data_IF_700958047078
#
_entry.id   IF_700958047078
#
_cell.length_a   1.000
_cell.length_b   1.000
_cell.length_c   1.000
_cell.angle_alpha   90.00
_cell.angle_beta   90.00
_cell.angle_gamma   90.00
#
_symmetry.space_group_name_H-M   'P 1'
#
loop_
_entity.id
_entity.type
_entity.pdbx_description
1 polymer ?
#
# COMPACT_ATOMS: atom_id res chain seq x y z
N UNK A 1 -13.97 3.53 -8.95
CA UNK A 1 -12.83 3.33 -8.27
C UNK A 1 -12.23 1.59 -8.16
N UNK A 2 -11.51 1.48 -9.14
CA UNK A 2 -10.89 -0.06 -9.34
C UNK A 2 -9.78 -0.39 -8.37
N UNK A 3 -10.29 -2.17 -7.91
CA UNK A 3 -9.56 -2.80 -7.08
C UNK A 3 -8.04 -2.88 -7.10
N UNK A 4 -7.71 -2.53 -8.79
CA UNK A 4 -6.25 -2.84 -8.96
C UNK A 4 -5.29 -1.41 -7.94
N UNK A 5 -6.03 -0.10 -8.14
CA UNK A 5 -5.59 1.25 -8.01
C UNK A 5 -5.05 1.01 -6.25
N UNK A 6 -6.19 0.07 -5.38
CA UNK A 6 -5.81 -0.13 -4.04
C UNK A 6 -4.07 -1.06 -3.94
N UNK A 7 -4.27 -2.46 -4.71
CA UNK A 7 -3.60 -3.45 -4.45
C UNK A 7 -1.87 -2.67 -4.94
N UNK A 8 -2.18 -1.69 -6.59
CA UNK A 8 -1.01 -1.12 -6.77
C UNK A 8 -0.43 -0.27 -6.12
N UNK A 9 -1.24 0.48 -4.62
CA UNK A 9 -0.57 1.09 -3.40
C UNK A 9 0.18 0.63 -2.65
N UNK A 10 -0.52 -0.77 -2.11
CA UNK A 10 -0.08 -1.51 -1.16
C UNK A 10 1.46 -2.40 -1.47
N UNK A 11 1.47 -2.66 -3.20
CA UNK A 11 3.14 -3.51 -3.71
C UNK A 11 3.92 -2.15 -3.55
N UNK A 12 3.85 -0.81 -4.25
CA UNK A 12 4.29 0.26 -4.15
C UNK A 12 5.10 -0.03 -2.62
N UNK A 13 4.14 0.72 -1.69
CA UNK A 13 4.42 0.78 -0.23
C UNK A 13 5.80 -0.38 0.17
N UNK A 14 5.28 -1.77 -0.05
CA UNK A 14 5.89 -2.80 0.38
C UNK A 14 7.60 -2.85 -0.51
N UNK A 15 7.43 -2.06 -1.88
CA UNK A 15 8.79 -2.45 -2.13
C UNK A 15 9.42 -0.41 -1.77
N UNK A 16 9.01 0.42 -1.42
CA UNK A 16 9.37 1.30 -0.72
C UNK A 16 10.05 0.57 0.96
N UNK A 17 9.27 -0.02 1.65
CA UNK A 17 10.00 -0.04 2.96
C UNK A 17 11.04 -1.11 2.47
N UNK A 18 11.01 -2.03 1.44
CA UNK A 18 12.40 -3.10 1.45
C UNK A 18 13.07 -1.62 0.85
N UNK A 19 13.14 -0.93 0.17
CA UNK A 19 14.02 0.10 -0.51
C UNK A 19 14.78 0.61 0.81
N UNK A 20 13.86 1.81 1.54
CA UNK A 20 14.43 1.99 3.12
C UNK A 20 15.47 1.08 3.86
N UNK A 21 15.30 -0.34 4.03
CA UNK A 21 15.63 -1.46 4.50
C UNK A 21 17.79 -1.28 4.01
N UNK A 22 17.36 -1.54 2.74
CA UNK A 22 18.17 -1.59 2.14
C UNK A 22 19.41 -0.20 1.95
N UNK A 23 19.14 1.14 1.59
CA UNK A 23 19.48 2.11 1.70
C UNK A 23 20.30 2.41 3.65
N UNK A 24 19.45 1.77 4.76
CA UNK A 24 20.34 2.11 6.03
C UNK A 24 21.16 0.76 5.92
N UNK A 25 21.14 -0.28 5.28
CA UNK A 25 22.31 -1.25 5.33
C UNK A 25 23.38 -0.75 4.76
N UNK A 26 22.78 0.22 3.58
CA UNK A 26 24.41 0.33 3.05
C UNK A 26 24.90 1.46 3.77
N UNK A 27 24.08 2.49 4.58
CA UNK A 27 24.53 3.61 4.96
C UNK A 27 25.20 3.13 6.21
N UNK A 28 24.98 2.29 7.10
CA UNK A 28 25.96 1.98 8.28
C UNK A 28 27.01 1.23 7.55
N UNK A 29 26.86 0.57 5.94
CA UNK A 29 28.37 -0.11 5.85
C UNK A 29 28.91 0.78 5.32
N UNK A 30 28.40 2.01 4.41
CA UNK A 30 29.40 3.59 4.42
C UNK A 30 30.35 3.60 5.25
N UNK A 31 29.17 4.09 6.38
CA UNK A 31 29.86 4.01 7.92
C UNK A 31 31.11 3.74 8.34
N UNK A 32 30.66 2.66 8.43
CA UNK A 32 32.09 1.51 8.87
C UNK A 32 33.14 1.79 7.71
N UNK A 33 32.94 1.52 6.29
CA UNK A 33 33.98 1.81 5.50
C UNK A 33 34.41 3.14 6.11
N UNK A 34 34.23 4.37 5.66
CA UNK A 34 34.75 5.45 6.41
C UNK A 34 35.55 5.24 7.49
N UNK A 35 35.18 5.00 9.18
CA UNK A 35 35.77 4.61 9.93
C UNK A 35 37.07 3.69 9.72
N UNK A 36 36.85 2.65 8.55
CA UNK A 36 38.09 1.78 8.34
C UNK A 36 38.90 2.57 7.76
N UNK A 37 38.95 3.57 6.61
CA UNK A 37 39.34 4.72 5.80
C UNK A 37 40.11 5.86 6.80
N UNK A 38 39.87 6.42 7.72
CA UNK A 38 39.83 7.22 9.22
C UNK A 38 41.22 6.68 9.19
N UNK A 39 40.75 5.47 10.15
CA UNK A 39 41.76 4.63 11.34
C UNK A 39 42.90 3.74 9.83
N UNK A 40 42.72 3.69 8.82
CA UNK A 40 44.07 3.88 7.21
C UNK A 40 44.74 5.00 7.57
N UNK A 41 44.28 5.99 7.53
CA UNK A 41 44.58 7.31 7.25
C UNK A 41 45.51 7.70 8.50
N UNK A 42 44.88 7.62 9.61
CA UNK A 42 46.03 7.54 11.18
C UNK A 42 46.85 6.75 10.88
N UNK A 43 46.96 5.32 10.32
CA UNK A 43 48.25 4.54 10.69
C UNK A 43 49.35 5.35 9.47
N UNK A 44 48.94 5.55 8.34
CA UNK A 44 49.91 5.95 7.69
C UNK A 44 50.59 7.10 7.50
N UNK A 45 50.03 8.48 8.66
CA UNK A 45 50.36 9.39 9.07
C UNK A 45 51.35 8.95 10.23
N UNK A 46 51.18 8.25 11.07
CA UNK A 46 51.88 7.48 11.93
C UNK A 46 53.26 6.83 11.68
N UNK A 47 53.41 5.78 10.60
CA UNK A 47 54.27 5.18 9.84
C UNK A 47 55.10 6.49 8.84
N UNK A 48 54.21 7.75 8.37
CA UNK A 48 55.43 8.54 7.62
C UNK A 48 55.91 9.34 8.77
N UNK A 49 55.77 9.63 10.43
CA UNK A 49 56.34 10.45 10.96
C UNK A 49 57.44 9.41 11.54
N UNK A 50 57.00 8.31 11.84
CA UNK A 50 58.50 6.94 12.12
C UNK A 50 59.47 7.36 11.31
N UNK A 51 58.88 6.93 9.88
CA UNK A 51 60.17 6.93 8.76
C UNK A 51 60.78 8.29 9.04
N UNK A 52 60.03 9.54 8.95
CA UNK A 52 60.84 11.12 8.64
C UNK A 52 61.56 10.97 10.24
N UNK A 53 60.76 10.90 11.15
CA UNK A 53 61.61 10.37 12.34
C UNK A 53 63.39 10.07 12.10
N UNK A 54 63.24 8.88 12.08
CA UNK A 54 64.38 7.74 11.65
C UNK A 54 65.32 8.73 10.29
N UNK A 55 64.37 9.70 9.52
CA UNK A 55 65.63 10.09 8.46
C UNK A 55 66.48 11.24 9.19
N UNK A 56 65.49 12.33 9.82
CA UNK A 56 65.85 13.60 10.61
C UNK A 56 66.50 13.10 11.56
N UNK A 57 66.64 12.36 12.45
CA UNK A 57 67.00 12.16 13.78
C UNK A 57 68.13 11.30 14.22
N UNK A 58 68.09 10.00 13.42
CA UNK A 58 68.86 9.21 13.21
C UNK A 58 69.60 8.87 11.59
N UNK A 59 69.99 9.70 11.00
CA UNK A 59 70.67 9.93 9.70
C UNK A 59 70.30 8.63 9.02
N UNK A 60 68.85 8.04 9.10
CA UNK A 60 68.65 6.79 8.09
C UNK A 60 68.02 7.33 6.62
N UNK A 61 69.21 6.65 5.89
CA UNK A 61 68.94 6.92 4.79
C UNK A 61 67.54 5.56 3.92
N UNK A 62 66.50 6.37 4.32
CA UNK A 62 64.99 5.67 4.09
C UNK A 62 63.99 6.46 2.97
N UNK A 63 64.30 7.24 2.04
CA UNK A 63 63.66 8.36 1.52
C UNK A 63 62.68 7.27 0.71
N UNK A 64 62.86 6.44 -0.08
CA UNK A 64 62.03 5.17 -0.62
C UNK A 64 60.84 5.00 0.48
N UNK A 65 60.80 4.99 2.08
CA UNK A 65 60.18 4.41 2.98
C UNK A 65 59.15 5.43 2.62
N UNK A 66 59.75 6.75 3.61
CA UNK A 66 59.00 8.14 2.95
C UNK A 66 58.17 8.41 1.87
N UNK A 67 58.68 8.25 0.07
CA UNK A 67 57.90 8.28 -0.34
C UNK A 67 56.78 7.02 -0.73
N UNK A 68 56.98 6.04 -0.13
CA UNK A 68 55.72 4.97 0.12
C UNK A 68 54.91 5.47 1.01
N UNK A 69 55.08 5.80 2.68
CA UNK A 69 54.00 6.54 3.42
C UNK A 69 53.27 8.00 2.80
N UNK A 70 54.22 8.53 2.40
CA UNK A 70 53.15 9.66 1.74
C UNK A 70 52.38 9.36 0.58
N UNK A 71 52.27 8.08 -0.19
CA UNK A 71 51.44 7.39 -1.32
C UNK A 71 50.74 6.82 -0.41
N UNK A 72 50.94 6.04 0.79
CA UNK A 72 49.51 5.41 1.44
C UNK A 72 48.89 6.70 2.25
N UNK A 73 49.37 7.89 2.56
CA UNK A 73 48.43 8.69 3.22
C UNK A 73 47.67 10.08 1.97
N UNK A 74 48.57 9.74 0.91
CA UNK A 74 47.51 10.31 -0.49
C UNK A 74 46.40 9.10 -0.85
N UNK A 75 46.25 7.94 -1.01
CA UNK A 75 45.20 7.26 -1.05
C UNK A 75 43.99 6.85 0.11
N UNK A 76 44.87 6.96 1.30
CA UNK A 76 43.74 6.77 2.28
C UNK A 76 42.98 8.23 2.46
N UNK A 77 43.23 9.46 1.88
CA UNK A 77 42.48 10.67 1.69
C UNK A 77 41.53 10.85 0.74
N UNK A 78 42.00 9.94 -0.40
CA UNK A 78 40.94 9.58 -1.95
C UNK A 78 39.71 9.13 -1.48
N UNK A 79 40.97 7.34 -1.06
CA UNK A 79 39.59 6.92 -0.11
C UNK A 79 38.43 7.32 0.63
N UNK A 80 38.95 7.91 1.39
CA UNK A 80 38.01 8.73 2.61
C UNK A 80 37.06 9.73 2.00
N UNK A 81 37.77 10.86 1.18
CA UNK A 81 36.54 11.48 0.09
C UNK A 81 35.74 10.56 -0.94
N UNK A 82 36.23 9.30 -1.35
CA UNK A 82 34.97 8.76 -2.42
C UNK A 82 34.19 8.20 -1.34
N UNK A 83 34.44 7.44 -0.28
CA UNK A 83 33.02 7.37 1.18
C UNK A 83 32.38 8.48 1.49
N UNK A 84 32.96 9.83 1.61
CA UNK A 84 32.11 10.86 1.97
C UNK A 84 31.18 11.60 1.22
N UNK A 85 31.71 11.17 -0.40
CA UNK A 85 30.55 11.41 -1.21
C UNK A 85 29.87 10.46 -1.91
N UNK A 86 30.37 9.23 -1.98
CA UNK A 86 28.87 8.35 -1.44
C UNK A 86 27.62 8.23 -0.73
N UNK A 87 27.77 8.90 0.92
CA UNK A 87 27.63 8.69 1.85
C UNK A 87 26.48 10.06 1.57
N UNK A 88 27.19 10.94 0.89
CA UNK A 88 26.33 12.49 0.42
C UNK A 88 25.21 12.19 -0.50
N UNK A 89 25.74 11.38 -1.54
CA UNK A 89 24.41 10.59 -2.23
C UNK A 89 23.72 9.97 -2.27
N UNK A 90 23.75 8.99 -0.95
CA UNK A 90 22.95 8.04 -0.21
C UNK A 90 21.90 9.32 0.59
N UNK A 91 22.47 9.82 1.32
CA UNK A 91 21.34 10.56 1.95
C UNK A 91 20.46 11.51 1.01
N UNK A 92 20.96 12.21 -0.10
CA UNK A 92 20.72 12.98 -0.75
C UNK A 92 19.12 12.25 -1.27
N UNK A 93 19.49 10.51 -1.62
CA UNK A 93 18.55 9.50 -2.28
C UNK A 93 17.65 9.09 -1.39
N UNK A 94 18.05 9.20 -0.08
CA UNK A 94 16.78 8.88 0.91
C UNK A 94 16.06 10.25 1.27
N UNK A 95 15.96 11.48 1.35
CA UNK A 95 15.76 12.33 1.38
C UNK A 95 14.73 12.31 0.22
N UNK A 96 14.99 12.21 -1.31
CA UNK A 96 14.13 12.36 -1.93
C UNK A 96 13.03 11.06 -1.74
N UNK A 97 13.39 10.15 -1.53
CA UNK A 97 12.46 9.08 -0.96
C UNK A 97 11.32 9.12 -0.29
N UNK A 98 12.13 10.30 0.74
CA UNK A 98 10.90 11.10 2.17
C UNK A 98 9.71 11.82 1.55
N UNK A 99 10.67 12.63 0.56
CA UNK A 99 9.42 13.43 0.02
C UNK A 99 8.30 12.94 -0.94
N UNK A 100 8.63 11.73 -1.56
CA UNK A 100 8.01 11.05 -2.11
C UNK A 100 6.99 10.20 -1.74
N UNK A 101 7.18 9.18 -0.17
CA UNK A 101 6.68 8.89 0.85
C UNK A 101 5.36 10.08 1.32
N UNK A 102 5.99 10.87 1.44
CA UNK A 102 4.79 12.08 1.89
C UNK A 102 3.87 12.11 1.26
N UNK A 103 3.96 12.61 -0.09
CA UNK A 103 3.09 13.15 -1.07
C UNK A 103 2.37 11.77 -1.15
N UNK A 104 2.49 10.39 -1.32
CA UNK A 104 1.84 9.54 -1.84
C UNK A 104 1.07 8.92 -0.65
N UNK A 105 1.48 9.33 0.85
CA UNK A 105 0.65 9.42 2.43
C UNK A 105 -0.36 10.47 1.86
N UNK A 106 -0.50 11.09 1.40
CA UNK A 106 -1.25 12.30 1.10
C UNK A 106 -2.18 11.78 0.22
N UNK A 107 -2.01 11.42 -1.20
CA UNK A 107 -3.21 10.88 -1.69
C UNK A 107 -3.82 9.76 -1.33
N UNK A 108 -3.01 8.74 -0.52
CA UNK A 108 -4.11 7.71 0.37
C UNK A 108 -4.81 7.95 1.10
N UNK A 109 -4.49 9.48 1.77
CA UNK A 109 -5.55 9.86 2.41
C UNK A 109 -7.12 10.16 2.30
N UNK A 110 -6.63 11.19 0.93
CA UNK A 110 -7.80 12.04 0.15
C UNK A 110 -8.89 10.38 -0.46
N UNK A 111 -8.09 9.29 -0.86
CA UNK A 111 -8.93 8.78 -1.49
C UNK A 111 -9.75 7.61 -0.48
N UNK A 112 -8.74 7.75 1.02
CA UNK A 112 -9.93 6.60 2.11
C UNK A 112 -10.71 7.94 2.43
N UNK A 113 -10.83 9.16 2.76
CA UNK A 113 -12.04 10.10 2.85
C UNK A 113 -13.42 10.23 1.60
N UNK A 114 -12.38 10.25 0.49
CA UNK A 114 -13.44 9.80 -0.54
C UNK A 114 -14.16 8.30 -0.56
N UNK A 115 -13.79 7.68 -0.17
CA UNK A 115 -14.55 6.04 -0.42
C UNK A 115 -15.25 5.77 0.84
N UNK A 116 -14.63 6.82 2.11
CA UNK A 116 -15.53 7.00 3.44
C UNK A 116 -17.27 7.71 2.70
N UNK A 117 -16.64 9.02 2.52
CA UNK A 117 -18.03 9.34 2.20
C UNK A 117 -18.90 8.90 0.65
N UNK A 118 -18.15 8.05 -0.22
CA UNK A 118 -19.53 6.95 -1.00
C UNK A 118 -19.84 6.22 -0.65
N UNK A 119 -19.07 5.47 0.54
CA UNK A 119 -20.11 4.53 1.59
C UNK A 119 -20.83 4.76 1.90
N UNK A 120 -20.89 6.01 3.15
CA UNK A 120 -21.97 6.63 3.61
C UNK A 120 -23.18 6.81 2.57
N UNK A 121 -23.22 7.90 1.31
CA UNK A 121 -23.65 7.73 0.37
C UNK A 121 -24.97 6.67 0.20
N UNK A 122 -23.68 5.15 0.05
CA UNK A 122 -24.18 4.00 -0.65
C UNK A 122 -25.51 3.65 0.58
N UNK A 123 -25.12 3.69 1.87
CA UNK A 123 -25.63 3.40 2.99
C UNK A 123 -26.61 3.75 3.18
N UNK A 124 -26.73 5.70 2.66
CA UNK A 124 -28.35 6.36 2.62
C UNK A 124 -29.41 5.89 2.01
N UNK A 125 -28.48 5.83 0.47
CA UNK A 125 -29.45 5.13 -0.58
C UNK A 125 -30.15 3.90 -0.19
N UNK A 126 -29.06 2.98 0.25
CA UNK A 126 -29.96 1.55 0.63
C UNK A 126 -31.20 2.00 1.67
N UNK A 127 -30.52 2.51 2.80
CA UNK A 127 -32.04 2.81 3.91
C UNK A 127 -33.06 3.48 3.46
N UNK A 128 -32.87 4.25 2.31
CA UNK A 128 -33.64 5.28 1.72
C UNK A 128 -34.30 4.10 0.51
N UNK A 129 -33.99 2.95 0.25
CA UNK A 129 -34.80 2.29 -0.53
C UNK A 129 -35.18 1.24 -0.13
N UNK A 130 -35.01 0.87 0.85
CA UNK A 130 -35.81 0.24 1.95
C UNK A 130 -36.73 0.66 2.39
N UNK A 131 -36.72 1.65 3.09
CA UNK A 131 -38.02 2.24 3.46
C UNK A 131 -39.01 2.43 2.19
N UNK A 132 -38.61 2.96 0.99
CA UNK A 132 -39.94 2.97 -0.18
C UNK A 132 -39.97 1.37 -0.18
N UNK A 133 -39.31 0.24 -0.24
CA UNK A 133 -40.00 -1.06 -0.15
C UNK A 133 -41.06 -1.19 0.89
N UNK A 134 -40.98 -0.93 1.69
CA UNK A 134 -41.35 -0.97 3.26
C UNK A 134 -43.00 -0.77 2.97
N UNK A 135 -42.79 0.56 2.43
CA UNK A 135 -43.85 1.47 2.25
C UNK A 135 -44.86 0.70 1.00
N UNK A 136 -43.92 0.39 0.26
CA UNK A 136 -45.09 -0.33 -1.28
C UNK A 136 -45.30 -1.91 -0.61
N UNK A 137 -44.90 -2.38 0.32
CA UNK A 137 -45.34 -3.52 0.94
C UNK A 137 -46.61 -3.35 2.28
N UNK A 138 -46.38 -1.81 2.73
CA UNK A 138 -47.66 -1.81 3.52
C UNK A 138 -48.87 -1.32 2.73
N UNK A 139 -48.47 -0.63 1.44
CA UNK A 139 -49.54 0.01 0.44
C UNK A 139 -50.12 -1.51 -0.20
N UNK A 140 -49.30 -2.71 0.15
CA UNK A 140 -49.80 -3.80 -0.51
C UNK A 140 -50.82 -5.00 0.42
N UNK A 141 -50.15 -4.82 1.44
CA UNK A 141 -50.57 -5.22 2.67
C UNK A 141 -51.99 -4.70 2.95
N UNK A 142 -52.57 -3.38 3.33
CA UNK A 142 -53.82 -2.51 3.27
C UNK A 142 -54.76 -2.92 2.34
N UNK A 143 -54.13 -3.29 1.02
CA UNK A 143 -55.04 -3.18 -0.22
C UNK A 143 -55.30 -4.71 -0.61
N UNK A 144 -54.83 -5.54 0.49
CA UNK A 144 -55.34 -6.89 0.53
C UNK A 144 -56.33 -6.88 1.51
N UNK A 145 -57.98 -6.54 1.15
CA UNK A 145 -59.16 -6.88 1.91
C UNK A 145 -59.04 -8.03 2.43
N UNK A 146 -59.64 -8.31 3.90
CA UNK A 146 -60.03 -9.01 4.70
C UNK A 146 -61.21 -9.73 4.32
N UNK A 147 -60.79 -11.38 3.63
CA UNK A 147 -61.27 -12.28 3.00
C UNK A 147 -62.61 -12.28 3.96
N UNK A 148 -63.76 -12.21 3.56
CA UNK A 148 -64.86 -12.19 4.05
C UNK A 148 -64.79 -13.69 4.29
N UNK A 149 -65.15 -14.33 5.56
CA UNK A 149 -65.17 -15.69 5.62
C UNK A 149 -66.89 -15.75 5.68
N UNK A 150 -66.95 -15.86 5.19
CA UNK A 150 -68.59 -16.26 4.14
C UNK A 150 -69.00 -17.12 5.47
N UNK A 151 -69.42 -17.05 6.15
CA UNK A 151 -69.94 -18.24 7.47
C UNK A 151 -71.08 -19.01 6.23
N UNK A 152 -71.06 -20.07 5.36
CA UNK A 152 -71.63 -20.62 4.93
C UNK A 152 -72.57 -21.73 5.97
N UNK A 153 -74.00 -21.12 6.09
CA UNK A 153 -75.04 -21.98 6.94
C UNK A 153 -75.18 -23.09 5.55
N UNK A 154 -75.38 -24.41 6.31
CA UNK A 154 -74.56 -25.71 6.02
C UNK A 154 -76.37 -26.02 5.81
N UNK A 155 -77.44 -25.21 4.90
CA UNK A 155 -78.69 -25.23 5.18
C UNK A 155 -79.56 -25.04 4.02
N UNK A 156 -79.01 -24.19 2.99
CA UNK A 156 -79.95 -24.01 1.91
C UNK A 156 -79.64 -25.01 0.60
N UNK A 157 -79.88 -25.91 0.43
CA UNK A 157 -80.28 -27.18 -0.43
C UNK A 157 -81.87 -26.79 -1.42
N UNK A 158 -80.86 -25.88 -2.63
CA UNK A 158 -81.85 -25.59 -3.76
C UNK A 158 -81.25 -26.56 -4.73
N UNK A 159 -82.00 -27.67 -4.10
CA UNK A 159 -82.29 -28.61 -5.67
C UNK A 159 -83.67 -27.85 -6.32
N UNK A 160 -82.56 -27.25 -7.67
CA UNK A 160 -83.67 -27.60 -9.09
C UNK A 160 -82.77 -27.41 -10.12
N UNK A 161 -82.19 -28.97 -10.27
CA UNK A 161 -81.89 -29.58 -11.39
C UNK A 161 -83.12 -29.50 -12.49
N UNK A 162 -83.16 -28.31 -13.70
CA UNK A 162 -83.38 -28.25 -15.09
C UNK A 162 -82.26 -27.89 -15.80
N UNK A 163 -82.12 -29.03 -16.45
CA UNK A 163 -82.15 -29.12 -17.82
C UNK A 163 -81.74 -28.06 -18.55
N UNK A 164 -80.73 -28.15 -19.11
CA UNK A 164 -80.09 -28.04 -20.97
C UNK A 164 -79.08 -28.33 -20.95
N UNK A 165 -78.94 -29.46 -21.84
CA UNK A 165 -78.08 -29.87 -22.56
C UNK A 165 -77.39 -29.07 -23.30
N UNK A 166 -75.94 -28.97 -23.54
CA UNK A 166 -75.43 -28.24 -24.62
C UNK A 166 -74.06 -29.17 -24.82
N UNK A 167 -72.99 -29.46 -26.04
CA UNK A 167 -72.34 -30.37 -25.88
C UNK A 167 -71.09 -29.93 -25.86
N UNK A 168 -70.52 -30.87 -25.18
CA UNK A 168 -68.73 -30.35 -24.92
C UNK A 168 -68.43 -30.76 -26.36
N UNK A 169 -67.25 -29.91 -27.46
CA UNK A 169 -67.02 -30.00 -28.12
C UNK A 169 -65.20 -29.41 -27.46
N UNK A 170 -64.75 -30.24 -26.98
CA UNK A 170 -63.26 -29.78 -26.92
C UNK A 170 -62.70 -30.55 -27.92
N UNK A 171 -62.03 -30.01 -28.53
CA UNK A 171 -61.08 -30.04 -29.98
C UNK A 171 -59.13 -29.70 -29.08
N UNK A 172 -58.70 -30.91 -28.65
CA UNK A 172 -57.70 -31.63 -28.58
C UNK A 172 -56.97 -31.11 -30.14
N UNK A 173 -56.11 -30.51 -30.52
CA UNK A 173 -54.98 -31.09 -31.33
C UNK A 173 -53.74 -30.33 -30.35
N UNK A 174 -52.98 -31.66 -30.28
CA UNK A 174 -51.51 -31.60 -30.16
C UNK A 174 -50.82 -31.36 -31.48
N UNK A 175 -49.89 -30.40 -31.67
CA UNK A 175 -48.52 -29.84 -32.37
C UNK A 175 -48.07 -29.00 -33.15
#
# INVERSE_FOLDING_TARGET
MNWEEIYGGIRAFAGRAATKINQTADMAGLQVKLSMAETRLQEAYAELGRASFGHFVEDKENFDQIAACITNVKNAILDIRTVKAQIEELRQRVADAEREAASFKETVADTAAEAAQAHKMAQEAKRDAEERAAAVRAKQEAEAEPLEVFDFDEDDVITDVSETDDAVDIVLEEE
#
